data_IF_384293567346
#
_entry.id   IF_384293567346
#
_cell.length_a   1.000
_cell.length_b   1.000
_cell.length_c   1.000
_cell.angle_alpha   90.00
_cell.angle_beta   90.00
_cell.angle_gamma   90.00
#
_symmetry.space_group_name_H-M   'P 1'
#
loop_
_entity.id
_entity.type
_entity.pdbx_description
1 polymer ?
#
# COMPACT_ATOMS: atom_id res chain seq x y z
N UNK A 1 -24.48 23.22 -11.82
CA UNK A 1 -23.56 22.51 -10.72
C UNK A 1 -23.24 20.90 -11.08
N UNK A 2 -22.43 20.64 -12.27
CA UNK A 2 -22.47 19.35 -11.78
C UNK A 2 -22.38 18.81 -10.63
N UNK A 3 -23.17 17.67 -10.17
CA UNK A 3 -22.89 16.92 -8.58
C UNK A 3 -21.78 16.03 -9.13
N UNK A 4 -20.63 16.55 -7.95
CA UNK A 4 -19.48 15.26 -8.34
C UNK A 4 -20.10 14.36 -7.68
N UNK A 5 -20.23 13.31 -8.38
CA UNK A 5 -20.19 11.99 -7.63
C UNK A 5 -19.29 11.60 -6.53
N UNK A 6 -19.97 10.79 -5.65
CA UNK A 6 -19.18 10.50 -4.80
C UNK A 6 -18.59 9.69 -5.13
N UNK A 7 -17.19 9.22 -4.74
CA UNK A 7 -16.31 8.48 -5.24
C UNK A 7 -16.31 6.63 -4.50
N UNK A 8 -16.65 5.71 -5.01
CA UNK A 8 -16.59 4.30 -4.13
C UNK A 8 -15.72 3.90 -3.68
N UNK A 9 -15.75 3.63 -2.08
CA UNK A 9 -14.38 3.47 -1.34
C UNK A 9 -14.88 2.09 -0.94
N UNK A 10 -13.57 1.04 -0.55
CA UNK A 10 -13.78 -0.40 0.20
C UNK A 10 -14.87 -0.87 1.24
N UNK A 11 -15.43 0.38 1.62
CA UNK A 11 -16.71 0.31 2.45
C UNK A 11 -18.37 0.44 1.67
N UNK A 12 -18.05 0.49 0.30
CA UNK A 12 -19.20 0.32 -0.32
C UNK A 12 -19.10 -0.98 -1.10
N UNK A 13 -20.08 -1.12 -1.54
CA UNK A 13 -21.08 -2.78 -1.85
C UNK A 13 -20.07 -2.92 -3.32
N UNK A 14 -20.55 -1.82 -3.98
CA UNK A 14 -19.81 -1.46 -5.59
C UNK A 14 -18.53 -1.48 -5.86
N UNK A 15 -18.07 -1.19 -4.77
CA UNK A 15 -16.05 -1.26 -4.87
C UNK A 15 -15.73 -2.61 -5.04
N UNK A 16 -16.15 -3.63 -5.00
CA UNK A 16 -16.20 -5.01 -5.16
C UNK A 16 -16.30 -5.42 -6.84
N UNK A 17 -17.56 -5.13 -7.23
CA UNK A 17 -17.63 -4.84 -8.77
C UNK A 17 -17.28 -3.84 -9.59
N UNK A 18 -16.49 -3.12 -9.29
CA UNK A 18 -15.78 -2.26 -9.87
C UNK A 18 -14.10 -2.81 -10.23
N UNK A 19 -13.97 -3.64 -8.74
CA UNK A 19 -12.33 -4.32 -9.28
C UNK A 19 -12.86 -5.29 -10.39
N UNK A 20 -13.81 -6.12 -10.20
CA UNK A 20 -14.23 -7.45 -11.22
C UNK A 20 -14.70 -6.90 -12.58
N UNK A 21 -14.57 -6.00 -12.58
CA UNK A 21 -15.03 -4.87 -13.77
C UNK A 21 -13.65 -4.81 -14.33
N UNK A 22 -12.57 -4.28 -14.21
CA UNK A 22 -11.31 -4.20 -14.44
C UNK A 22 -10.21 -5.08 -13.99
N UNK A 23 -10.66 -6.23 -14.29
CA UNK A 23 -9.66 -7.25 -14.06
C UNK A 23 -8.72 -7.40 -13.02
N UNK A 24 -9.00 -6.86 -11.82
CA UNK A 24 -8.27 -7.03 -10.41
C UNK A 24 -8.99 -8.41 -9.99
N UNK A 25 -8.83 -9.64 -9.72
CA UNK A 25 -9.28 -10.42 -9.60
C UNK A 25 -10.14 -10.72 -8.38
N UNK A 26 -10.67 -11.38 -7.87
CA UNK A 26 -10.54 -12.21 -6.46
C UNK A 26 -10.22 -13.14 -6.28
N UNK A 27 -9.91 -13.75 -4.88
CA UNK A 27 -8.44 -15.26 -4.55
C UNK A 27 -9.73 -16.26 -5.63
N UNK A 28 -10.92 -16.19 -5.01
CA UNK A 28 -11.57 -17.57 -6.20
C UNK A 28 -11.57 -17.61 -7.72
N UNK A 29 -11.44 -16.46 -8.17
CA UNK A 29 -10.96 -16.31 -9.68
C UNK A 29 -9.60 -16.19 -10.23
N UNK A 30 -8.83 -15.89 -8.93
CA UNK A 30 -7.25 -15.89 -9.55
C UNK A 30 -6.63 -17.00 -10.26
N UNK A 31 -5.69 -16.68 -11.30
CA UNK A 31 -4.75 -17.75 -11.10
C UNK A 31 -3.61 -17.88 -10.43
N UNK A 32 -3.01 -18.94 -10.11
CA UNK A 32 -1.74 -18.90 -9.24
C UNK A 32 -0.20 -18.61 -9.95
N UNK A 33 0.22 -17.88 -9.38
CA UNK A 33 1.41 -17.69 -9.61
C UNK A 33 2.57 -18.23 -10.35
N UNK A 34 3.47 -18.33 -11.37
CA UNK A 34 4.15 -19.80 -11.44
C UNK A 34 5.68 -19.81 -10.87
N UNK A 35 5.67 -18.94 -10.09
CA UNK A 35 6.43 -18.96 -8.70
C UNK A 35 6.31 -19.26 -7.82
N UNK A 36 4.83 -19.66 -7.28
CA UNK A 36 3.92 -20.19 -5.98
C UNK A 36 5.02 -20.73 -5.14
N UNK A 37 5.52 -22.00 -5.64
CA UNK A 37 6.68 -23.14 -5.03
C UNK A 37 7.89 -22.38 -4.62
N UNK A 38 8.10 -21.58 -5.36
CA UNK A 38 9.75 -20.58 -4.46
C UNK A 38 9.44 -19.74 -3.38
N UNK A 39 7.95 -18.69 -3.77
CA UNK A 39 7.62 -18.03 -2.82
C UNK A 39 7.18 -18.70 -1.31
N UNK A 40 6.17 -19.92 -1.39
CA UNK A 40 6.16 -20.64 -0.50
C UNK A 40 7.10 -21.19 -0.12
N UNK A 41 8.75 -21.89 -0.33
CA UNK A 41 9.70 -21.85 0.66
C UNK A 41 10.22 -20.71 1.41
N UNK A 42 10.35 -19.37 0.43
CA UNK A 42 11.29 -18.28 0.78
C UNK A 42 10.66 -18.14 2.51
N UNK A 43 9.19 -18.23 2.02
CA UNK A 43 8.51 -17.43 3.74
C UNK A 43 8.18 -18.33 4.44
N UNK A 44 8.60 -19.64 4.36
CA UNK A 44 9.00 -21.01 5.11
C UNK A 44 10.35 -20.68 5.83
N UNK A 45 11.58 -19.94 5.13
CA UNK A 45 12.96 -20.04 5.43
C UNK A 45 13.02 -19.69 6.97
N UNK A 46 13.77 -20.50 7.70
CA UNK A 46 14.10 -19.94 9.38
C UNK A 46 14.84 -18.56 9.11
N UNK A 47 14.43 -17.28 9.85
CA UNK A 47 15.04 -16.52 10.59
C UNK A 47 15.98 -16.16 11.58
N UNK A 48 17.10 -16.44 11.35
CA UNK A 48 18.00 -16.39 12.91
C UNK A 48 18.08 -15.56 14.02
N UNK A 49 17.07 -14.17 13.63
CA UNK A 49 16.76 -12.92 14.29
C UNK A 49 15.46 -13.18 14.79
N UNK A 50 14.45 -14.47 15.18
CA UNK A 50 13.32 -14.68 15.24
C UNK A 50 13.64 -16.16 15.90
N UNK A 51 13.79 -16.50 16.53
CA UNK A 51 13.02 -17.79 17.14
C UNK A 51 13.04 -18.36 18.36
N UNK A 52 12.42 -19.33 18.60
CA UNK A 52 11.37 -19.20 20.03
C UNK A 52 12.51 -19.01 21.75
N UNK A 53 13.87 -19.36 21.24
CA UNK A 53 14.92 -18.46 22.14
C UNK A 53 15.26 -17.26 22.28
N UNK A 54 14.72 -16.45 20.53
CA UNK A 54 14.91 -15.07 21.08
C UNK A 54 13.56 -14.10 21.52
N UNK A 55 12.38 -14.89 21.36
CA UNK A 55 11.04 -14.03 20.87
C UNK A 55 10.62 -15.17 22.56
N UNK A 56 10.82 -14.57 23.52
CA UNK A 56 10.15 -14.78 25.04
C UNK A 56 8.58 -15.54 25.09
N UNK A 57 8.26 -15.96 26.52
CA UNK A 57 7.11 -17.01 26.99
C UNK A 57 6.21 -14.70 27.69
N UNK A 58 7.06 -14.33 27.89
CA UNK A 58 6.52 -12.84 28.43
C UNK A 58 6.55 -11.88 27.29
N UNK A 59 6.88 -11.71 25.80
CA UNK A 59 6.59 -11.19 24.96
C UNK A 59 5.55 -11.67 24.15
N UNK A 60 5.24 -13.35 23.68
CA UNK A 60 3.89 -13.44 23.60
C UNK A 60 3.14 -13.35 24.45
N UNK A 61 3.12 -13.13 25.87
CA UNK A 61 1.95 -12.95 26.83
C UNK A 61 1.10 -11.32 26.70
N UNK A 62 2.55 -10.52 26.41
CA UNK A 62 2.36 -9.28 25.79
C UNK A 62 1.89 -9.23 25.36
N UNK A 63 1.98 -9.51 23.77
CA UNK A 63 1.49 -9.28 22.62
C UNK A 63 -0.25 -10.06 22.66
N UNK A 64 -0.42 -11.17 23.20
CA UNK A 64 -1.82 -12.27 23.32
C UNK A 64 -2.43 -10.43 24.38
N UNK A 65 -1.87 -9.86 25.71
CA UNK A 65 -2.82 -8.16 26.06
C UNK A 65 -3.14 -7.91 25.49
N UNK A 66 -2.29 -7.09 24.31
CA UNK A 66 -2.14 -5.91 23.90
C UNK A 66 -3.06 -6.44 22.42
N UNK A 67 -3.51 -7.58 22.35
CA UNK A 67 -4.41 -7.65 20.84
C UNK A 67 -5.63 -7.70 21.70
N UNK A 68 -5.50 -8.45 23.36
CA UNK A 68 -7.18 -8.81 23.47
C UNK A 68 -7.70 -7.26 24.18
N UNK A 69 -6.77 -6.48 24.53
CA UNK A 69 -7.33 -4.89 24.92
C UNK A 69 -7.12 -3.53 23.85
N UNK A 70 -6.85 -4.46 22.32
CA UNK A 70 -7.09 -3.24 21.54
C UNK A 70 -8.61 -2.94 20.94
N UNK A 71 -8.54 -1.29 21.75
CA UNK A 71 -10.28 -2.07 21.37
C UNK A 71 -10.33 -0.51 19.71
N UNK A 72 -9.48 -0.58 19.20
CA UNK A 72 -9.38 0.11 17.66
C UNK A 72 -8.01 -0.20 16.52
N UNK A 73 -8.46 0.20 15.41
CA UNK A 73 -7.36 0.35 14.44
C UNK A 73 -6.15 0.62 14.75
N UNK A 74 -6.42 2.03 15.14
CA UNK A 74 -5.37 2.78 15.91
C UNK A 74 -4.29 1.86 16.66
N UNK A 75 -5.17 1.29 17.65
CA UNK A 75 -4.41 0.67 18.96
C UNK A 75 -3.72 -0.38 18.47
N UNK A 76 -4.42 -1.36 17.50
CA UNK A 76 -3.72 -2.14 16.74
C UNK A 76 -2.54 -2.01 16.09
N UNK A 77 -2.59 -0.98 15.21
CA UNK A 77 -1.25 -0.85 14.37
C UNK A 77 -0.17 0.34 15.44
N UNK A 78 -0.54 0.67 16.35
CA UNK A 78 0.50 1.14 17.57
C UNK A 78 0.76 -0.32 18.68
N UNK A 79 0.15 -1.16 18.67
CA UNK A 79 0.74 -2.07 19.63
C UNK A 79 0.91 -3.86 19.30
N UNK A 80 0.33 -3.64 18.26
CA UNK A 80 0.24 -5.56 18.19
C UNK A 80 0.75 -5.78 16.72
N UNK A 81 0.89 -4.63 15.27
CA UNK A 81 1.23 -4.57 14.42
C UNK A 81 3.10 -4.68 14.65
N UNK A 82 3.73 -3.81 15.45
CA UNK A 82 4.96 -3.43 15.02
C UNK A 82 5.43 -4.42 15.73
N UNK A 83 5.22 -5.33 17.02
CA UNK A 83 5.49 -6.77 17.64
C UNK A 83 6.17 -7.74 16.14
N UNK A 84 5.15 -7.77 15.62
CA UNK A 84 4.71 -8.64 14.03
C UNK A 84 5.99 -9.05 12.82
N UNK A 85 6.11 -7.27 13.01
CA UNK A 85 7.15 -6.44 11.73
C UNK A 85 8.27 -6.45 13.00
N UNK A 86 8.42 -6.17 13.95
CA UNK A 86 9.89 -6.43 14.31
C UNK A 86 10.13 -5.13 14.62
N UNK A 87 11.33 -5.02 15.65
CA UNK A 87 12.14 -3.59 15.76
C UNK A 87 12.50 -3.04 15.07
N UNK A 88 12.28 -1.78 14.76
CA UNK A 88 13.00 -0.70 14.05
C UNK A 88 11.77 -0.59 12.53
N UNK A 89 11.05 -1.65 12.30
CA UNK A 89 10.39 -1.80 11.44
C UNK A 89 9.37 -0.71 11.17
N UNK A 90 9.19 -0.05 11.91
CA UNK A 90 8.40 1.09 11.99
C UNK A 90 8.65 2.67 12.33
N UNK A 91 10.80 2.93 12.57
CA UNK A 91 10.82 4.06 12.51
C UNK A 91 10.70 4.70 10.22
N UNK A 92 9.70 5.82 10.92
CA UNK A 92 9.52 6.61 10.06
C UNK A 92 10.27 7.14 9.13
N UNK A 93 10.76 7.47 7.75
CA UNK A 93 11.72 7.43 7.13
C UNK A 93 13.04 6.62 7.31
N UNK A 94 13.06 5.17 7.87
CA UNK A 94 14.00 4.14 7.92
C UNK A 94 13.62 2.70 8.56
N UNK A 95 13.28 1.76 7.61
CA UNK A 95 13.60 1.79 6.07
C UNK A 95 12.75 2.35 4.99
N UNK A 96 12.39 1.98 4.18
CA UNK A 96 11.66 2.66 3.10
C UNK A 96 10.24 2.24 2.85
N UNK A 97 9.41 2.92 4.25
CA UNK A 97 8.12 2.69 4.54
C UNK A 97 7.61 3.65 4.91
N UNK A 98 6.25 3.80 4.88
CA UNK A 98 5.33 4.75 4.81
C UNK A 98 3.88 4.11 5.10
N UNK A 99 3.15 5.31 5.99
CA UNK A 99 1.97 4.82 6.83
C UNK A 99 0.75 6.13 6.26
N UNK A 100 -0.69 5.39 6.04
CA UNK A 100 -1.67 6.00 5.50
C UNK A 100 -1.21 7.08 4.35
N UNK A 101 -0.12 7.09 3.39
CA UNK A 101 -0.19 7.89 2.57
C UNK A 101 -1.08 7.58 1.52
N UNK A 102 -1.84 8.74 0.77
CA UNK A 102 -2.68 8.27 0.13
C UNK A 102 -2.12 8.68 -1.45
N UNK A 103 -2.61 7.14 -2.35
CA UNK A 103 -1.49 6.87 -3.68
C UNK A 103 -2.28 8.16 -4.52
N UNK A 104 -1.78 9.59 -4.37
CA UNK A 104 -2.47 10.46 -5.35
C UNK A 104 -1.98 10.47 -6.19
N UNK A 105 -0.72 9.92 -6.91
CA UNK A 105 0.29 10.44 -8.09
C UNK A 105 -0.25 8.65 -8.98
N UNK A 106 -0.80 7.87 -8.65
CA UNK A 106 -0.61 6.80 -9.54
C UNK A 106 -1.70 6.78 -10.60
N UNK A 107 -2.11 6.32 -11.95
CA UNK A 107 -3.05 6.33 -12.75
C UNK A 107 -4.11 5.42 -11.98
N UNK A 108 -5.14 5.84 -12.39
CA UNK A 108 -6.41 4.77 -11.43
C UNK A 108 -6.44 3.19 -12.50
N UNK A 109 -6.38 2.38 -11.35
CA UNK A 109 -6.02 0.82 -11.54
C UNK A 109 -7.35 0.79 -12.75
N UNK A 110 -8.86 1.46 -12.28
CA UNK A 110 -9.98 1.04 -12.90
C UNK A 110 -10.04 2.42 -13.44
N UNK A 111 -11.55 3.08 -13.71
CA UNK A 111 -12.22 3.59 -15.17
C UNK A 111 -12.30 5.46 -13.91
N UNK A 112 -11.15 5.30 -12.99
CA UNK A 112 -11.05 6.79 -11.46
C UNK A 112 -12.45 6.63 -10.79
N UNK A 113 -13.59 6.32 -10.69
CA UNK A 113 -14.86 6.44 -10.01
C UNK A 113 -14.64 5.95 -8.83
N UNK A 114 -13.20 5.13 -8.46
CA UNK A 114 -13.40 4.72 -7.12
C UNK A 114 -12.11 5.59 -6.60
N UNK A 115 -12.19 5.48 -5.16
CA UNK A 115 -10.78 6.08 -3.98
C UNK A 115 -9.68 5.29 -4.61
N UNK A 116 -8.91 6.15 -4.62
CA UNK A 116 -7.39 5.76 -4.31
C UNK A 116 -6.80 5.11 -3.39
N UNK A 117 -5.80 4.06 -3.35
CA UNK A 117 -5.71 3.60 -2.35
C UNK A 117 -4.65 4.28 -1.47
N UNK A 118 -5.18 3.98 -0.33
CA UNK A 118 -4.53 4.35 0.97
C UNK A 118 -3.77 3.55 1.89
N UNK A 119 -2.97 2.35 1.66
CA UNK A 119 -2.30 1.38 2.49
C UNK A 119 -1.67 2.12 3.85
N UNK A 120 -2.68 0.61 5.46
CA UNK A 120 -1.64 1.50 6.29
C UNK A 120 -0.39 1.63 6.65
N UNK A 121 0.43 0.66 5.82
CA UNK A 121 1.70 0.42 5.66
C UNK A 121 2.49 0.30 4.02
N UNK A 122 3.26 0.39 3.43
CA UNK A 122 3.40 -0.01 2.30
C UNK A 122 4.99 0.26 2.39
N UNK A 123 6.01 -0.96 1.91
CA UNK A 123 6.85 -0.37 1.50
C UNK A 123 7.35 0.07 0.17
N UNK A 124 8.57 0.31 -0.20
CA UNK A 124 9.03 0.88 -1.51
C UNK A 124 10.65 0.99 -1.12
N UNK A 125 11.12 1.53 -2.47
CA UNK A 125 12.91 1.94 -2.36
C UNK A 125 12.85 3.88 -2.10
N UNK A 126 14.27 4.19 -2.18
CA UNK A 126 14.19 5.65 -1.49
C UNK A 126 14.19 6.32 -3.24
N UNK A 127 13.61 7.70 -3.46
CA UNK A 127 14.24 7.96 -4.84
C UNK A 127 15.53 7.99 -5.70
N UNK A 128 16.48 8.14 -4.20
CA UNK A 128 17.75 8.29 -5.19
C UNK A 128 18.20 6.89 -5.98
N UNK A 129 17.56 5.69 -5.13
CA UNK A 129 17.84 4.14 -5.20
C UNK A 129 17.73 4.00 -7.26
N UNK A 130 16.79 4.93 -7.77
CA UNK A 130 16.10 5.32 -9.07
C UNK A 130 16.35 5.83 -10.12
N UNK A 131 16.99 5.71 -10.63
CA UNK A 131 17.40 6.44 -11.60
C UNK A 131 16.61 7.65 -12.91
N UNK A 132 17.18 8.94 -12.50
CA UNK A 132 15.89 9.99 -13.10
C UNK A 132 15.08 9.72 -14.41
N UNK A 133 15.62 8.79 -15.83
CA UNK A 133 14.70 8.95 -16.92
C UNK A 133 13.46 7.90 -16.35
N UNK A 134 14.19 6.95 -15.56
CA UNK A 134 12.79 5.58 -15.42
C UNK A 134 12.09 6.87 -14.42
N UNK A 135 12.45 7.07 -13.65
CA UNK A 135 11.47 8.20 -12.83
C UNK A 135 10.39 9.08 -13.87
N UNK A 136 10.97 9.52 -14.40
CA UNK A 136 10.13 10.20 -15.10
C UNK A 136 9.13 9.56 -16.17
N UNK A 137 9.86 8.76 -17.17
CA UNK A 137 9.20 7.48 -17.90
C UNK A 137 7.70 7.02 -16.62
N UNK A 138 8.30 6.42 -15.91
CA UNK A 138 7.34 5.38 -15.36
C UNK A 138 6.44 6.28 -13.66
N UNK A 139 6.63 7.69 -13.87
CA UNK A 139 6.26 7.92 -12.42
C UNK A 139 4.82 8.00 -11.75
N UNK A 140 3.59 7.87 -13.09
CA UNK A 140 2.14 7.43 -12.74
C UNK A 140 2.53 5.93 -12.43
N UNK A 141 3.16 5.04 -12.74
CA UNK A 141 3.05 3.61 -12.14
C UNK A 141 3.92 3.56 -10.39
N UNK A 142 4.75 4.10 -10.36
CA UNK A 142 5.60 3.62 -9.52
C UNK A 142 5.56 4.39 -8.31
N UNK A 143 5.53 5.95 -8.65
CA UNK A 143 5.58 7.40 -7.35
C UNK A 143 4.52 7.11 -7.13
N UNK A 144 3.84 7.00 -5.83
CA UNK A 144 2.50 6.85 -5.07
C UNK A 144 1.96 7.84 -5.05
N UNK A 145 3.01 8.88 -4.38
CA UNK A 145 2.67 10.13 -3.91
C UNK A 145 3.25 11.32 -4.50
N UNK A 146 2.35 12.77 -4.75
CA UNK A 146 3.02 13.97 -5.08
C UNK A 146 4.06 14.85 -4.18
N UNK A 147 4.40 13.86 -2.97
CA UNK A 147 4.76 14.62 -2.03
C UNK A 147 6.08 14.09 -2.01
N UNK A 148 7.33 14.86 -3.01
CA UNK A 148 8.71 14.04 -2.99
C UNK A 148 9.20 13.73 -1.48
N UNK A 149 10.40 12.91 -1.51
CA UNK A 149 10.96 11.96 -0.69
C UNK A 149 10.23 10.56 -0.46
N UNK A 150 9.32 10.48 -1.02
CA UNK A 150 7.75 9.33 -0.43
C UNK A 150 8.96 8.31 -1.32
N UNK A 151 8.88 6.85 -0.31
CA UNK A 151 9.26 5.41 -1.58
C UNK A 151 8.29 5.38 -2.53
N UNK A 152 8.79 5.14 -3.31
CA UNK A 152 8.86 4.53 -4.56
C UNK A 152 8.84 2.85 -4.82
N UNK A 153 8.05 2.62 -5.94
CA UNK A 153 7.96 1.31 -6.40
C UNK A 153 7.31 0.16 -5.50
N UNK A 154 6.26 0.53 -4.97
CA UNK A 154 5.74 -0.08 -3.56
C UNK A 154 5.38 -1.62 -4.17
N UNK A 155 5.70 -2.64 -3.60
CA UNK A 155 5.12 -3.88 -3.76
C UNK A 155 4.81 -4.86 -2.32
N UNK A 156 5.15 -4.40 -1.24
CA UNK A 156 4.35 -5.04 0.21
C UNK A 156 3.89 -4.08 0.99
N UNK A 157 2.55 -4.61 1.13
CA UNK A 157 1.70 -3.67 2.03
C UNK A 157 1.04 -4.43 3.02
N UNK A 158 0.61 -3.67 4.01
CA UNK A 158 -0.15 -4.33 5.35
C UNK A 158 -1.43 -3.51 5.29
N UNK A 159 -2.51 -4.13 5.51
CA UNK A 159 -3.79 -4.20 5.88
C UNK A 159 -4.16 -4.38 7.35
N UNK A 160 -4.59 -3.50 8.46
CA UNK A 160 -5.02 -4.34 9.80
C UNK A 160 -6.35 -3.72 9.79
N UNK A 161 -7.23 -4.00 10.52
CA UNK A 161 -8.36 -3.57 11.19
C UNK A 161 -8.51 -3.90 12.53
N UNK A 162 -9.10 -3.22 13.63
CA UNK A 162 -9.42 -3.26 14.88
C UNK A 162 -10.93 -4.04 14.99
N UNK A 163 -11.31 -4.38 15.95
CA UNK A 163 -12.34 -5.00 16.50
C UNK A 163 -13.54 -5.08 15.92
N UNK A 164 -14.22 -3.70 15.33
CA UNK A 164 -15.29 -2.97 14.57
C UNK A 164 -15.19 -3.19 12.94
N UNK A 165 -13.61 -3.16 13.05
CA UNK A 165 -13.15 -3.77 11.19
C UNK A 165 -14.22 -4.78 10.38
N UNK A 166 -13.87 -4.75 9.32
CA UNK A 166 -14.61 -6.31 8.38
C UNK A 166 -13.63 -6.77 7.45
N UNK A 167 -13.49 -8.22 7.62
CA UNK A 167 -12.69 -9.00 6.83
C UNK A 167 -12.79 -8.54 5.43
N UNK A 168 -14.20 -8.64 5.09
CA UNK A 168 -14.58 -7.49 3.73
C UNK A 168 -13.71 -6.58 2.87
N UNK A 169 -13.94 -5.54 4.17
CA UNK A 169 -13.20 -4.37 3.78
C UNK A 169 -11.65 -4.80 3.59
N UNK A 170 -11.25 -5.43 4.40
CA UNK A 170 -9.82 -5.87 4.68
C UNK A 170 -9.55 -6.86 2.96
N UNK A 171 -10.12 -7.39 2.76
CA UNK A 171 -9.92 -8.26 1.75
C UNK A 171 -9.94 -7.55 0.18
N UNK A 172 -11.00 -6.89 0.13
CA UNK A 172 -10.67 -5.30 -1.23
C UNK A 172 -9.86 -4.42 -0.79
N UNK A 173 -9.08 -4.06 0.04
CA UNK A 173 -8.19 -3.24 -0.17
C UNK A 173 -6.51 -4.09 -0.03
N UNK A 174 -6.66 -5.41 0.29
CA UNK A 174 -5.55 -5.97 -0.40
C UNK A 174 -5.71 -6.18 -1.98
N UNK A 175 -6.41 -6.62 -2.07
CA UNK A 175 -6.59 -7.06 -4.02
C UNK A 175 -6.18 -5.58 -4.31
N UNK A 176 -6.67 -4.56 -4.07
CA UNK A 176 -6.50 -3.23 -5.02
C UNK A 176 -5.12 -2.96 -4.77
N UNK A 177 -4.18 -2.84 -3.25
CA UNK A 177 -3.38 -2.79 -3.49
C UNK A 177 -2.23 -3.56 -3.69
N UNK A 178 -2.26 -5.11 -3.68
CA UNK A 178 -1.52 -5.81 -4.56
C UNK A 178 -1.41 -5.30 -5.82
N UNK A 179 -2.57 -5.09 -6.45
CA UNK A 179 -2.96 -4.99 -8.04
C UNK A 179 -1.92 -3.64 -8.43
N UNK A 180 -1.99 -2.37 -7.89
CA UNK A 180 -0.86 -1.39 -7.85
C UNK A 180 -0.07 -1.98 -7.70
N UNK A 181 0.64 -2.78 -6.48
CA UNK A 181 1.69 -3.08 -6.68
C UNK A 181 2.79 -3.91 -7.58
N UNK A 182 1.44 -4.77 -7.85
CA UNK A 182 1.74 -5.91 -9.24
C UNK A 182 2.21 -4.82 -10.64
N UNK A 183 1.13 -3.95 -10.75
CA UNK A 183 1.29 -3.16 -11.60
C UNK A 183 2.62 -2.10 -11.95
N UNK A 184 2.82 -1.83 -10.82
CA UNK A 184 4.41 -1.21 -10.26
C UNK A 184 5.77 -2.32 -10.71
N UNK A 185 6.06 -3.60 -10.48
CA UNK A 185 7.01 -3.97 -10.64
C UNK A 185 6.54 -4.49 -12.01
N UNK A 186 5.59 -4.85 -12.75
CA UNK A 186 5.62 -4.91 -13.92
C UNK A 186 5.83 -3.80 -14.80
N UNK A 187 5.88 -2.95 -14.55
CA UNK A 187 6.02 -2.07 -15.33
C UNK A 187 7.75 -1.48 -15.15
N UNK A 188 8.32 -1.74 -14.20
CA UNK A 188 10.08 -1.23 -13.91
C UNK A 188 10.23 -2.79 -14.75
N UNK A 189 9.61 -4.14 -14.39
CA UNK A 189 10.39 -5.31 -15.27
C UNK A 189 10.20 -5.06 -16.96
N UNK A 190 9.64 -4.34 -17.36
CA UNK A 190 9.40 -4.04 -18.71
C UNK A 190 9.72 -2.59 -19.39
N UNK A 191 10.44 -1.63 -18.41
CA UNK A 191 11.09 -0.49 -18.94
C UNK A 191 12.13 -0.79 -19.81
N UNK A 192 11.94 -0.09 -21.11
CA UNK A 192 12.74 -0.61 -22.21
C UNK A 192 12.96 -1.58 -23.41
N UNK A 193 11.54 -2.43 -23.18
CA UNK A 193 11.96 -3.16 -23.46
C UNK A 193 10.54 -3.16 -25.08
N UNK A 194 11.32 -3.43 -25.94
CA UNK A 194 10.23 -3.07 -27.51
C UNK A 194 8.88 -3.63 -27.02
N UNK A 195 8.55 -5.12 -26.81
CA UNK A 195 7.43 -5.58 -26.02
C UNK A 195 7.01 -6.23 -24.85
N UNK A 196 5.80 -5.22 -24.34
CA UNK A 196 5.48 -6.05 -23.18
C UNK A 196 5.24 -7.62 -22.82
N UNK A 197 6.09 -8.06 -21.95
CA UNK A 197 5.82 -9.88 -21.52
C UNK A 197 5.49 -9.56 -20.48
N UNK A 198 4.75 -10.64 -20.33
CA UNK A 198 3.64 -11.09 -18.78
C UNK A 198 4.79 -12.21 -18.31
N UNK A 199 5.65 -12.93 -17.37
CA UNK A 199 5.96 -13.94 -17.26
C UNK A 199 5.03 -14.62 -15.92
N UNK A 200 4.15 -14.13 -15.50
CA UNK A 200 3.04 -14.72 -14.40
C UNK A 200 3.55 -15.14 -13.26
N UNK A 201 4.63 -14.20 -13.25
CA UNK A 201 5.28 -14.50 -11.44
C UNK A 201 5.00 -13.42 -10.57
N UNK A 202 4.85 -13.55 -9.26
CA UNK A 202 4.55 -12.85 -8.41
C UNK A 202 5.21 -11.88 -7.84
N UNK A 203 5.52 -10.82 -7.68
CA UNK A 203 6.64 -10.08 -6.93
C UNK A 203 6.04 -8.73 -6.20
N UNK A 204 4.95 -8.31 -5.83
CA UNK A 204 4.18 -7.99 -4.90
C UNK A 204 3.52 -8.75 -4.06
N UNK A 205 3.35 -8.35 -2.71
CA UNK A 205 3.07 -9.38 -1.24
C UNK A 205 1.63 -8.24 -0.69
N UNK A 206 0.80 -8.85 0.25
CA UNK A 206 0.21 -7.55 1.05
C UNK A 206 0.41 -8.86 2.24
N UNK A 207 -0.50 -8.17 3.37
CA UNK A 207 -1.04 -8.85 4.33
C UNK A 207 -2.08 -8.22 4.94
N UNK A 208 -2.93 -9.08 5.82
CA UNK A 208 -3.94 -8.67 6.50
C UNK A 208 -3.89 -9.26 7.81
N UNK A 209 -4.22 -8.13 9.36
CA UNK A 209 -4.24 -8.52 10.28
C UNK A 209 -5.75 -7.97 10.83
N UNK A 210 -6.04 -9.41 11.20
CA UNK A 210 -7.46 -8.50 11.99
C UNK A 210 -7.73 -9.95 13.02
N UNK A 211 -8.09 -9.22 14.44
CA UNK A 211 -8.25 -9.95 15.35
C UNK A 211 -7.75 -11.77 15.51
N UNK A 212 -5.99 -11.33 15.99
CA UNK A 212 -5.07 -12.45 15.99
C UNK A 212 -4.77 -13.13 14.81
N UNK A 213 -5.75 -12.93 14.10
CA UNK A 213 -5.21 -13.51 12.41
C UNK A 213 -4.47 -12.75 11.71
N UNK A 214 -3.14 -13.33 11.23
CA UNK A 214 -2.35 -13.15 10.27
C UNK A 214 -2.82 -13.65 8.72
N UNK A 215 -2.75 -13.05 7.43
CA UNK A 215 -2.76 -14.13 6.31
C UNK A 215 -1.78 -12.97 5.60
N UNK A 216 -1.42 -13.42 4.32
CA UNK A 216 -0.40 -13.43 3.33
C UNK A 216 -0.61 -13.86 2.25
N UNK A 217 -0.41 -12.59 0.95
CA UNK A 217 -1.19 -12.44 -0.10
C UNK A 217 0.02 -12.27 -1.12
N UNK A 218 0.40 -13.48 -2.46
CA UNK A 218 1.09 -13.22 -3.36
C UNK A 218 0.14 -12.67 -4.48
N UNK A 219 0.78 -11.43 -4.94
CA UNK A 219 0.02 -10.39 -6.20
C UNK A 219 1.03 -10.83 -8.02
N UNK A 220 -0.35 -10.83 -8.80
CA UNK A 220 0.82 -10.41 -10.26
C UNK A 220 0.19 -10.54 -11.03
N UNK A 221 0.61 -9.76 -12.55
CA UNK A 221 -0.02 -9.55 -13.18
C UNK A 221 -0.18 -10.51 -14.54
N UNK A 222 -1.15 -10.48 -15.45
CA UNK A 222 -1.30 -11.51 -16.81
C UNK A 222 -1.42 -10.71 -18.10
N UNK A 223 -1.38 -11.22 -18.81
CA UNK A 223 -2.18 -10.81 -19.72
C UNK A 223 -4.11 -10.68 -19.47
N UNK A 224 -4.39 -9.58 -19.92
CA UNK A 224 -6.31 -10.01 -19.81
C UNK A 224 -6.51 -10.41 -21.35
N UNK A 225 -7.53 -11.08 -20.84
CA UNK A 225 -8.46 -11.28 -22.41
C UNK A 225 -9.41 -9.78 -23.31
N UNK A 226 -9.31 -8.93 -22.51
CA UNK A 226 -9.58 -7.54 -22.61
C UNK A 226 -8.67 -6.50 -23.07
N UNK A 227 -9.38 -5.97 -24.23
CA UNK A 227 -8.51 -5.40 -25.09
C UNK A 227 -7.22 -4.00 -24.55
N UNK A 228 -5.58 -4.70 -24.36
CA UNK A 228 -4.71 -3.42 -23.84
C UNK A 228 -4.76 -3.47 -22.31
N UNK A 229 -5.45 -4.06 -21.19
CA UNK A 229 -5.34 -3.52 -19.97
C UNK A 229 -4.82 -5.44 -19.55
N UNK A 230 -3.57 -5.02 -18.68
CA UNK A 230 -2.99 -6.38 -17.55
C UNK A 230 -4.56 -6.87 -16.86
N UNK A 231 -4.73 -7.91 -16.38
CA UNK A 231 -5.86 -8.69 -15.15
C UNK A 231 -4.40 -8.83 -13.97
N UNK A 232 -5.25 -8.42 -12.81
CA UNK A 232 -4.27 -8.96 -11.72
C UNK A 232 -5.18 -9.84 -10.51
N UNK A 233 -4.18 -10.47 -10.29
CA UNK A 233 -4.22 -12.19 -9.35
C UNK A 233 -3.88 -11.78 -8.34
N UNK A 234 -4.72 -12.50 -7.11
CA UNK A 234 -4.39 -12.08 -5.39
C UNK A 234 -4.28 -13.69 -5.15
N UNK A 235 -3.33 -14.30 -4.40
CA UNK A 235 -3.26 -15.79 -3.89
C UNK A 235 -2.99 -15.42 -2.80
N UNK A 236 -4.04 -16.42 -1.72
CA UNK A 236 -3.37 -16.22 -0.30
C UNK A 236 -2.44 -17.87 -0.27
N UNK A 237 -1.27 -17.00 -0.13
CA UNK A 237 0.08 -18.05 0.97
C UNK A 237 -0.02 -18.71 1.75
N UNK A 238 -0.74 -18.05 2.74
CA UNK A 238 -0.46 -18.19 4.32
C UNK A 238 -1.10 -17.64 5.12
N UNK A 239 -1.79 -18.71 6.33
CA UNK A 239 -2.97 -18.05 7.19
C UNK A 239 -2.13 -18.15 8.68
N UNK A 240 -2.50 -17.37 9.38
CA UNK A 240 -1.40 -18.12 10.88
C UNK A 240 -2.85 -17.08 11.87
N UNK A 241 -2.95 -18.05 12.92
CA UNK A 241 -3.42 -17.96 14.82
C UNK A 241 -2.54 -17.70 15.07
N UNK A 242 -1.96 -15.92 15.28
CA UNK A 242 -0.89 -15.21 15.75
C UNK A 242 -1.16 -15.08 17.33
N UNK A 243 -2.30 -15.30 18.10
CA UNK A 243 -2.65 -15.61 19.33
C UNK A 243 -2.69 -16.66 19.76
N UNK A 244 -2.61 -17.70 19.16
CA UNK A 244 -3.28 -19.37 19.54
C UNK A 244 -2.02 -20.05 20.31
N UNK A 245 -0.15 -19.89 19.84
CA UNK A 245 0.69 -20.69 20.57
C UNK A 245 1.84 -19.43 20.22
N UNK A 246 3.33 -19.80 20.94
CA UNK A 246 4.65 -18.70 20.81
C UNK A 246 4.77 -19.11 18.99
N UNK A 247 5.08 -20.39 18.94
CA UNK A 247 5.10 -21.30 17.66
C UNK A 247 4.38 -20.46 16.29
N UNK A 248 3.57 -20.66 17.09
CA UNK A 248 1.95 -19.80 15.77
C UNK A 248 2.47 -18.95 15.50
N UNK A 249 2.81 -17.95 16.35
CA UNK A 249 3.47 -16.23 16.54
C UNK A 249 4.91 -16.27 15.39
N UNK A 250 5.82 -17.10 15.90
CA UNK A 250 6.76 -16.74 15.32
C UNK A 250 7.42 -17.61 13.99
N UNK A 251 6.19 -18.42 13.82
CA UNK A 251 6.10 -18.60 12.58
C UNK A 251 5.66 -17.62 11.44
N UNK A 252 3.97 -17.26 11.91
CA UNK A 252 3.50 -16.49 11.09
C UNK A 252 4.27 -15.07 10.85
N UNK A 253 5.31 -14.48 12.09
CA UNK A 253 5.88 -12.93 11.92
C UNK A 253 7.26 -13.51 11.08
N UNK A 254 7.87 -15.04 11.26
CA UNK A 254 8.58 -15.14 10.10
C UNK A 254 8.73 -15.26 8.44
N UNK A 255 7.34 -15.45 8.65
CA UNK A 255 6.71 -15.33 7.06
C UNK A 255 6.50 -14.13 6.39
N UNK A 256 5.65 -13.60 7.34
CA UNK A 256 5.66 -11.87 7.07
C UNK A 256 6.90 -11.17 6.90
N UNK A 257 8.14 -11.11 7.59
CA UNK A 257 9.37 -10.62 7.51
C UNK A 257 10.02 -11.26 6.28
N UNK A 258 9.76 -12.25 6.18
CA UNK A 258 10.45 -12.97 5.00
C UNK A 258 9.41 -12.84 3.71
N UNK A 259 8.51 -12.52 3.18
CA UNK A 259 7.75 -11.53 2.52
C UNK A 259 8.17 -10.14 2.29
N UNK A 260 8.38 -9.49 3.14
CA UNK A 260 8.69 -8.01 3.08
C UNK A 260 9.93 -7.77 2.75
N UNK A 261 10.52 -8.91 2.84
CA UNK A 261 12.23 -8.79 2.53
C UNK A 261 12.95 -9.67 1.09
N UNK A 262 11.59 -10.69 0.48
CA UNK A 262 11.95 -10.87 -0.50
C UNK A 262 10.89 -10.24 -1.47
N UNK A 263 9.85 -9.58 -1.36
CA UNK A 263 9.68 -8.30 -2.27
C UNK A 263 10.47 -6.83 -2.42
N UNK A 264 11.15 -6.50 -1.68
CA UNK A 264 12.75 -5.81 -1.59
C UNK A 264 13.64 -6.09 -2.47
N UNK A 265 14.03 -7.97 -2.49
CA UNK A 265 14.60 -8.32 -3.41
C UNK A 265 14.32 -8.50 -5.08
N UNK A 266 13.29 -8.28 -5.38
CA UNK A 266 12.45 -8.51 -6.38
C UNK A 266 12.37 -7.02 -7.27
N UNK A 267 11.87 -6.12 -6.12
CA UNK A 267 11.91 -4.68 -6.45
C UNK A 267 13.41 -4.15 -7.33
N UNK A 268 14.22 -4.37 -5.81
CA UNK A 268 15.53 -3.74 -6.08
C UNK A 268 16.25 -4.53 -7.43
N UNK A 269 16.56 -6.04 -7.56
CA UNK A 269 16.62 -6.48 -8.92
C UNK A 269 16.25 -6.04 -10.23
N UNK A 270 14.80 -5.48 -10.18
CA UNK A 270 13.82 -4.52 -11.34
C UNK A 270 14.48 -3.07 -11.61
N UNK A 271 14.65 -2.48 -10.37
CA UNK A 271 15.22 -1.43 -10.28
C UNK A 271 16.37 -0.99 -10.86
N UNK A 272 17.47 -2.38 -10.46
CA UNK A 272 18.63 -2.43 -11.02
C UNK A 272 18.60 -2.56 -12.69
N UNK A 273 18.19 -3.48 -13.17
CA UNK A 273 17.74 -3.45 -14.45
C UNK A 273 17.54 -2.42 -15.43
N UNK A 274 16.37 -1.70 -14.86
CA UNK A 274 15.79 -0.75 -15.87
C UNK A 274 16.98 0.53 -15.79
N UNK A 275 17.61 0.86 -14.47
CA UNK A 275 18.62 1.94 -14.35
C UNK A 275 19.84 1.26 -15.91
N UNK A 276 19.97 0.02 -15.29
CA UNK A 276 20.88 -0.23 -16.84
C UNK A 276 20.34 -0.10 -18.10
N UNK A 277 19.45 -0.73 -18.01
CA UNK A 277 18.73 0.52 -19.69
C UNK A 277 18.52 1.42 -19.61
N UNK A 278 18.11 2.09 -18.46
CA UNK A 278 18.62 3.60 -19.18
C UNK A 278 19.80 4.55 -19.28
N UNK A 279 20.75 3.96 -19.08
CA UNK A 279 22.29 4.17 -19.31
C UNK A 279 22.51 3.55 -20.74
N UNK A 280 21.90 2.69 -21.18
CA UNK A 280 22.46 2.07 -22.48
C UNK A 280 21.63 2.41 -23.52
N UNK A 281 20.36 3.23 -23.70
CA UNK A 281 19.34 3.93 -24.07
C UNK A 281 20.18 5.10 -24.33
N UNK A 282 20.65 5.19 -25.69
CA UNK A 282 21.61 7.25 -26.21
C UNK A 282 20.26 7.73 -25.60
N UNK A 283 20.93 9.03 -25.05
CA UNK A 283 19.82 10.29 -24.91
C UNK A 283 20.07 10.74 -26.27
N UNK A 284 19.41 10.68 -27.12
CA UNK A 284 18.72 10.95 -28.28
C UNK A 284 18.82 12.94 -28.05
N UNK A 285 19.51 13.62 -28.28
CA UNK A 285 19.73 15.12 -28.66
C UNK A 285 20.33 15.12 -27.39
N UNK A 286 21.45 15.48 -27.27
CA UNK A 286 22.62 16.94 -26.99
C UNK A 286 23.90 16.89 -27.36
N UNK A 287 24.12 16.47 -28.36
CA UNK A 287 25.69 16.92 -29.41
C UNK A 287 25.17 16.80 -30.48
N UNK A 288 25.37 18.11 -31.40
CA UNK A 288 26.52 18.99 -31.79
C UNK A 288 25.48 20.40 -31.73
N UNK A 289 25.78 21.11 -31.48
CA UNK A 289 26.02 22.64 -31.43
C UNK A 289 27.54 22.95 -31.21
N UNK A 290 28.25 22.84 -31.69
CA UNK A 290 29.77 23.68 -31.54
C UNK A 290 30.59 23.25 -32.59
N UNK A 291 30.72 23.46 -34.44
CA UNK A 291 31.92 23.63 -34.61
C UNK A 291 31.69 24.20 -36.32
N UNK A 292 32.50 25.66 -35.69
CA UNK A 292 32.77 26.05 -37.42
C UNK A 292 32.60 27.24 -37.39
N UNK A 293 33.07 28.82 -37.45
CA UNK A 293 32.87 30.08 -37.49
C UNK A 293 33.55 29.74 -38.92
N UNK A 294 32.61 30.43 -40.24
CA UNK A 294 33.73 31.65 -41.17
C UNK A 294 33.00 32.66 -41.58
N UNK A 295 34.05 33.72 -41.39
CA UNK A 295 33.61 35.32 -41.37
C UNK A 295 32.71 35.53 -42.91
N UNK A 296 31.86 36.60 -43.10
CA UNK A 296 32.38 37.37 -44.09
C UNK A 296 32.00 39.02 -43.79
N UNK A 297 32.49 40.21 -43.43
CA UNK A 297 32.15 40.95 -43.84
C UNK A 297 31.18 42.19 -44.06
N UNK A 298 30.69 43.20 -43.24
CA UNK A 298 30.10 44.52 -43.89
C UNK A 298 29.11 45.28 -43.15
N UNK A 299 29.92 46.11 -42.74
CA UNK A 299 29.42 48.01 -42.84
C UNK A 299 28.08 48.30 -41.82
N UNK A 300 28.41 49.08 -40.92
CA UNK A 300 27.72 50.48 -40.66
C UNK A 300 26.60 50.56 -39.70
N UNK A 301 26.98 51.35 -38.68
CA UNK A 301 26.66 53.07 -37.73
C UNK A 301 24.91 53.00 -37.66
N UNK A 302 24.31 53.44 -36.63
CA UNK A 302 25.02 54.37 -35.89
C UNK A 302 24.26 54.08 -34.04
N UNK A 303 24.42 54.82 -33.43
CA UNK A 303 23.83 55.06 -32.18
C UNK A 303 22.68 55.37 -31.90
N UNK A 304 22.15 55.03 -30.78
CA UNK A 304 21.83 55.71 -29.43
C UNK A 304 21.81 55.68 -28.06
N UNK A 305 22.19 56.02 -27.15
CA UNK A 305 22.20 56.26 -25.71
C UNK A 305 21.01 55.97 -24.94
N UNK A 306 20.69 55.49 -23.70
CA UNK A 306 20.11 55.24 -22.76
C UNK A 306 20.78 54.68 -21.44
N UNK A 307 21.41 55.39 -20.90
CA UNK A 307 21.89 55.14 -19.62
C UNK A 307 20.54 54.85 -18.74
N UNK A 308 20.28 53.92 -17.61
CA UNK A 308 20.63 53.43 -15.92
C UNK A 308 19.99 54.60 -15.00
N UNK A 309 19.40 54.47 -14.10
CA UNK A 309 20.09 53.44 -13.07
C UNK A 309 19.00 52.82 -12.16
N UNK A 310 19.02 51.48 -11.37
CA UNK A 310 19.48 50.90 -10.22
C UNK A 310 18.52 51.13 -9.34
N UNK A 311 17.97 49.97 -8.62
CA UNK A 311 18.46 50.33 -7.34
C UNK A 311 18.19 48.54 -6.35
N UNK A 312 18.90 48.36 -5.76
CA UNK A 312 18.55 46.84 -4.92
C UNK A 312 18.29 47.64 -3.46
N UNK A 313 18.34 46.65 -2.53
CA UNK A 313 18.03 46.36 -1.18
C UNK A 313 16.61 46.19 -0.55
N UNK A 314 15.94 45.26 0.26
CA UNK A 314 16.92 44.46 1.32
C UNK A 314 15.99 43.68 2.12
N UNK A 315 16.66 42.34 2.81
CA UNK A 315 16.16 41.45 3.30
C UNK A 315 15.33 42.22 4.28
N UNK A 316 13.98 41.67 4.56
CA UNK A 316 13.46 40.97 6.14
C UNK A 316 12.67 39.76 6.08
N UNK A 317 12.84 38.87 7.15
CA UNK A 317 12.84 38.02 7.81
C UNK A 317 12.75 38.38 9.48
N UNK A 318 12.38 37.29 10.04
CA UNK A 318 10.79 37.12 10.39
C UNK A 318 9.80 37.90 11.48
N UNK A 319 8.51 38.23 11.10
CA UNK A 319 7.59 37.84 12.90
C UNK A 319 6.67 37.05 12.94
N UNK A 320 7.43 36.06 14.06
CA UNK A 320 6.28 35.38 14.98
C UNK A 320 5.68 36.13 15.69
N UNK A 321 4.16 35.92 15.64
CA UNK A 321 2.93 36.17 16.53
C UNK A 321 2.06 35.17 16.04
N UNK A 322 1.84 34.69 17.34
CA UNK A 322 0.39 34.40 18.52
C UNK A 322 -0.31 33.30 17.84
N UNK A 323 -0.64 32.35 18.44
CA UNK A 323 -2.10 31.72 19.25
C UNK A 323 -3.55 32.36 18.98
N UNK A 324 -4.60 31.56 18.59
CA UNK A 324 -5.82 32.04 18.77
C UNK A 324 -6.83 30.64 19.13
N UNK A 325 -6.70 30.38 20.26
CA UNK A 325 -7.76 29.31 20.94
C UNK A 325 -9.05 29.77 20.50
N UNK A 326 -9.77 28.79 20.64
CA UNK A 326 -11.38 28.76 21.10
C UNK A 326 -12.35 28.65 19.83
N UNK A 327 -12.79 27.61 19.33
CA UNK A 327 -14.48 27.05 19.82
C UNK A 327 -15.02 25.98 20.07
N UNK A 328 -15.26 25.15 20.95
CA UNK A 328 -15.65 23.97 20.56
C UNK A 328 -17.29 24.54 20.94
N UNK A 329 -17.99 23.59 19.67
CA UNK A 329 -19.48 23.86 19.87
C UNK A 329 -20.00 22.53 20.42
N UNK A 330 -20.55 22.29 22.02
CA UNK A 330 -21.41 21.67 22.06
C UNK A 330 -22.86 21.57 21.47
N UNK A 331 -22.91 20.41 20.88
CA UNK A 331 -24.52 20.19 21.13
C UNK A 331 -24.45 19.18 22.02
N UNK A 332 -25.72 19.64 22.36
CA UNK A 332 -26.32 18.82 23.17
C UNK A 332 -27.42 17.69 22.90
N UNK A 333 -27.43 16.83 23.62
CA UNK A 333 -28.26 15.22 22.85
C UNK A 333 -29.96 15.79 22.54
N UNK A 334 -29.99 14.99 21.51
CA UNK A 334 -31.66 13.99 21.88
C UNK A 334 -31.36 12.63 21.55
N UNK A 335 -31.67 11.51 22.82
CA UNK A 335 -31.61 10.23 22.19
C UNK A 335 -33.32 9.91 21.90
N UNK A 336 -33.04 9.29 20.86
CA UNK A 336 -34.46 8.10 20.04
C UNK A 336 -34.85 7.15 21.68
N UNK A 337 -36.39 7.33 21.41
CA UNK A 337 -36.04 6.31 22.21
C UNK A 337 -36.65 4.43 21.78
N UNK A 338 -36.74 4.37 22.97
CA UNK A 338 -36.82 2.62 22.65
C UNK A 338 -38.24 2.41 21.48
N UNK A 339 -37.64 1.35 21.07
CA UNK A 339 -38.88 0.66 20.39
C UNK A 339 -39.77 -0.22 21.40
N UNK A 340 -40.95 0.04 21.48
CA UNK A 340 -41.87 -0.75 21.93
C UNK A 340 -41.84 -2.57 21.83
N UNK A 341 -41.76 -2.97 22.99
CA UNK A 341 -41.61 -4.35 22.92
C UNK A 341 -42.98 -5.02 22.26
N UNK A 342 -41.90 -6.04 21.35
CA UNK A 342 -42.98 -6.91 20.73
C UNK A 342 -43.35 -8.01 21.33
N UNK A 343 -44.51 -8.27 22.49
CA UNK A 343 -44.98 -9.54 22.41
C UNK A 343 -45.49 -10.87 21.35
N UNK A 344 -44.06 -11.72 21.09
CA UNK A 344 -44.51 -12.80 20.21
C UNK A 344 -45.66 -13.77 20.86
N UNK A 345 -46.32 -14.07 20.54
CA UNK A 345 -47.18 -14.45 21.27
C UNK A 345 -46.64 -16.64 20.66
N UNK A 346 -46.62 -17.12 22.14
CA UNK A 346 -46.39 -18.57 22.11
C UNK A 346 -47.34 -20.06 21.06
N UNK A 347 -47.05 -20.50 20.48
CA UNK A 347 -47.74 -21.17 20.04
C UNK A 347 -47.94 -22.17 20.69
N UNK A 348 -49.04 -23.09 20.94
CA UNK A 348 -49.21 -24.30 21.89
C UNK A 348 -48.52 -25.97 22.16
N UNK A 349 -47.51 -25.54 21.28
CA UNK A 349 -47.04 -26.78 21.34
C UNK A 349 -45.13 -27.17 22.41
N UNK A 350 -44.34 -25.54 23.37
CA UNK A 350 -44.04 -26.03 23.99
C UNK A 350 -44.09 -25.81 25.92
N UNK A 351 -45.23 -26.43 26.04
CA UNK A 351 -44.98 -25.94 27.62
C UNK A 351 -45.51 -27.34 28.19
N UNK A 352 -45.31 -28.57 27.19
CA UNK A 352 -44.48 -29.75 28.09
C UNK A 352 -42.93 -30.27 27.72
N UNK A 353 -42.23 -29.77 28.18
CA UNK A 353 -40.54 -30.23 28.69
C UNK A 353 -39.71 -29.36 29.32
N UNK A 354 -40.22 -29.49 30.54
CA UNK A 354 -39.28 -28.77 32.01
C UNK A 354 -39.99 -28.78 33.57
N UNK A 355 -40.35 -30.12 33.42
CA UNK A 355 -40.89 -30.48 34.68
C UNK A 355 -40.29 -32.09 35.10
N UNK A 356 -38.92 -32.75 34.79
CA UNK A 356 -38.67 -33.86 35.47
C UNK A 356 -36.82 -33.62 35.02
N UNK A 357 -36.74 -33.11 36.55
CA UNK A 357 -35.63 -34.01 37.16
C UNK A 357 -35.41 -32.87 38.61
N UNK A 358 -35.96 -33.81 39.65
CA UNK A 358 -35.67 -33.53 40.67
C UNK A 358 -36.10 -34.43 41.89
N UNK A 359 -34.99 -35.32 42.38
CA UNK A 359 -35.67 -35.92 43.76
C UNK A 359 -35.94 -37.75 43.48
N UNK A 360 -35.91 -39.00 43.42
CA UNK A 360 -35.01 -39.46 45.00
C UNK A 360 -33.49 -39.95 44.22
#
# INVERSE_FOLDING_TARGET
>A
MAKKNKKSTPYDADFEQHLKDHDAQAVYESQKPTNWAEIGAALNQRRPSLTLSQFSEGAFDAFQNNNARATSEYTVMTDVVPVILGEGALITGRPASERNILFNNVAPLTDGTIAQPKPDIYYGTRPEELSRPVREALGRYIMPSTVQNKPLAPNFFIEAKGPDGTLAVLDRQVRYDGAIGSRAMHSLQNYGEDERTFDGQAYSFSSTYHGGTLKIFAHHATSSTSEGRPAYHITKMHGFDMTNTRETFVQGATALRNARDLAKTYRDGFIHTANERAVSQPSGILEAIEEGDEQDDGDREEADKTRKPTTALADEAPVASTTSSVAKKETKRKHPAAPPEVSVPLTRAAKRRLCFSGKV
#
